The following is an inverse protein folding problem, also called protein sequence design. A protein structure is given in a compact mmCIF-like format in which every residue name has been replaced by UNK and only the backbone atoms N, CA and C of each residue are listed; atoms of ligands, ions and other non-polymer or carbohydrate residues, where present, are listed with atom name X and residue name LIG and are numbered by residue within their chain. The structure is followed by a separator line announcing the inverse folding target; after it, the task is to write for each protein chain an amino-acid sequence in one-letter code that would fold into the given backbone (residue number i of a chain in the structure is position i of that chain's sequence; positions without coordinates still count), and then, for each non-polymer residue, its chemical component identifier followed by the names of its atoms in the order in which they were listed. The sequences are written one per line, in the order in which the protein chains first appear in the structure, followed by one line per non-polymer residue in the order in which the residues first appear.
data_IF_688517110472
#
_entry.id   IF_688517110472
#
_cell.length_a   1.000
_cell.length_b   1.000
_cell.length_c   1.000
_cell.angle_alpha   90.00
_cell.angle_beta   90.00
_cell.angle_gamma   90.00
#
_symmetry.space_group_name_H-M   'P 1'
#
loop_
_entity.id
_entity.type
_entity.pdbx_description
1 polymer ?
#
# COMPACT_ATOMS: atom_id res chain seq x y z
N UNK A 1 59.28 -31.45 7.95
CA UNK A 1 59.42 -31.00 6.62
C UNK A 1 57.67 -31.40 6.03
N UNK A 2 57.16 -31.09 6.13
CA UNK A 2 56.65 -30.28 4.97
C UNK A 2 56.50 -31.17 3.36
N UNK A 3 55.76 -30.73 2.44
CA UNK A 3 54.32 -29.62 2.48
C UNK A 3 54.10 -30.15 0.64
N UNK A 4 52.47 -29.84 0.70
CA UNK A 4 51.95 -29.57 -0.56
C UNK A 4 51.88 -30.29 -1.92
N UNK A 5 52.01 -30.39 -3.16
CA UNK A 5 50.37 -29.58 -3.84
C UNK A 5 49.59 -30.78 -4.25
N UNK A 6 48.47 -29.97 -4.44
CA UNK A 6 47.14 -30.89 -5.18
C UNK A 6 47.38 -30.91 -6.35
N UNK A 7 47.04 -31.48 -6.83
CA UNK A 7 45.85 -31.59 -8.37
C UNK A 7 44.89 -32.74 -8.90
N UNK A 8 43.37 -33.00 -8.01
CA UNK A 8 42.75 -33.27 -8.79
C UNK A 8 41.69 -32.56 -9.69
N UNK A 9 41.38 -33.16 -10.55
CA UNK A 9 40.22 -32.36 -11.44
C UNK A 9 38.89 -32.73 -11.28
N UNK A 10 38.26 -32.54 -10.74
CA UNK A 10 36.75 -32.25 -10.73
C UNK A 10 35.90 -31.55 -11.26
N UNK A 11 35.16 -31.40 -12.34
CA UNK A 11 35.02 -30.36 -13.37
C UNK A 11 33.42 -30.58 -12.89
N UNK A 12 33.59 -29.19 -12.06
CA UNK A 12 32.05 -28.88 -11.49
C UNK A 12 31.31 -27.82 -12.33
N UNK A 13 30.23 -28.49 -13.45
CA UNK A 13 29.66 -27.19 -14.30
C UNK A 13 28.89 -26.16 -13.33
N UNK A 14 29.33 -24.98 -13.28
CA UNK A 14 28.91 -23.92 -13.04
C UNK A 14 27.83 -23.59 -13.45
N UNK A 15 26.56 -23.57 -12.49
CA UNK A 15 25.04 -23.21 -12.51
C UNK A 15 25.43 -21.49 -13.00
N UNK A 16 25.23 -21.08 -14.36
CA UNK A 16 24.82 -20.04 -14.47
C UNK A 16 23.93 -19.36 -13.78
N UNK A 17 24.03 -18.27 -12.89
CA UNK A 17 22.94 -17.77 -12.73
C UNK A 17 22.58 -16.53 -13.64
N UNK A 18 21.49 -17.24 -14.24
CA UNK A 18 20.33 -16.37 -14.70
C UNK A 18 20.48 -14.91 -14.62
N UNK A 19 20.71 -13.95 -15.45
CA UNK A 19 20.59 -12.82 -14.88
C UNK A 19 19.23 -12.13 -14.43
N UNK A 20 19.27 -11.60 -13.45
CA UNK A 20 17.64 -10.86 -12.78
C UNK A 20 16.93 -10.42 -13.91
N UNK A 21 15.66 -10.70 -13.92
CA UNK A 21 14.52 -10.31 -14.95
C UNK A 21 14.71 -8.88 -14.82
N UNK A 22 15.81 -7.88 -15.75
CA UNK A 22 15.81 -6.62 -15.67
C UNK A 22 14.00 -6.22 -15.93
N UNK A 23 13.37 -5.59 -15.22
CA UNK A 23 12.37 -4.93 -14.91
C UNK A 23 12.06 -4.43 -16.60
N UNK A 24 10.84 -5.10 -17.39
CA UNK A 24 10.65 -4.56 -18.71
C UNK A 24 9.91 -3.05 -18.63
N UNK A 25 9.65 -2.11 -19.31
CA UNK A 25 9.17 -1.34 -19.78
C UNK A 25 7.43 -1.33 -19.60
N UNK A 26 6.86 -0.88 -19.34
CA UNK A 26 5.19 -1.42 -19.61
C UNK A 26 4.66 -1.72 -20.87
N UNK A 27 4.41 -2.71 -21.40
CA UNK A 27 3.95 -2.93 -22.79
C UNK A 27 2.92 -2.43 -22.68
N UNK A 28 2.61 -2.05 -24.14
CA UNK A 28 0.90 -1.22 -24.62
C UNK A 28 0.07 -1.61 -24.15
N UNK A 29 -1.28 -1.37 -23.83
CA UNK A 29 -2.80 -2.16 -23.36
C UNK A 29 -2.56 -3.30 -24.21
N UNK A 30 -2.68 -3.87 -25.60
CA UNK A 30 -3.02 -4.88 -25.89
C UNK A 30 -1.47 -5.99 -25.89
N UNK A 31 -0.62 -5.25 -25.28
CA UNK A 31 0.46 -6.55 -24.79
C UNK A 31 0.64 -6.27 -23.29
N UNK A 32 0.35 -6.00 -22.91
CA UNK A 32 -0.42 -5.83 -21.22
C UNK A 32 -1.37 -7.02 -20.90
N UNK A 33 -2.47 -7.41 -21.80
CA UNK A 33 -3.23 -8.21 -22.28
C UNK A 33 -3.06 -9.62 -22.71
N UNK A 34 -1.88 -9.38 -23.24
CA UNK A 34 -1.23 -10.64 -24.00
C UNK A 34 -0.80 -11.33 -23.23
N UNK A 35 -0.02 -10.47 -22.41
CA UNK A 35 1.24 -11.00 -20.89
C UNK A 35 -0.20 -11.47 -20.34
N UNK A 36 -0.97 -11.40 -19.77
CA UNK A 36 -1.93 -12.05 -18.83
C UNK A 36 -2.57 -13.47 -19.60
N UNK A 37 -3.05 -13.44 -20.49
CA UNK A 37 -3.22 -14.55 -21.26
C UNK A 37 -2.42 -15.72 -21.16
N UNK A 38 -0.87 -15.05 -21.73
CA UNK A 38 0.30 -16.47 -21.19
C UNK A 38 0.23 -16.75 -19.85
N UNK A 39 0.06 -16.03 -18.78
CA UNK A 39 0.34 -16.35 -17.68
C UNK A 39 -0.74 -17.00 -17.18
N UNK A 40 -2.00 -17.27 -17.72
CA UNK A 40 -2.93 -17.76 -17.63
C UNK A 40 -2.92 -19.36 -17.82
N UNK A 41 -2.73 -19.24 -19.16
CA UNK A 41 -2.22 -20.35 -19.80
C UNK A 41 -1.21 -21.63 -19.24
N UNK A 42 0.15 -20.59 -18.59
CA UNK A 42 0.99 -21.76 -17.73
C UNK A 42 0.47 -22.03 -15.92
N UNK A 43 -0.60 -21.10 -15.67
CA UNK A 43 -1.28 -21.45 -14.57
C UNK A 43 -1.69 -23.22 -15.04
N UNK A 44 -2.62 -23.38 -16.30
CA UNK A 44 -3.47 -24.87 -16.63
C UNK A 44 -2.03 -25.70 -16.22
N UNK A 45 -0.80 -25.08 -17.08
CA UNK A 45 0.22 -26.31 -17.25
C UNK A 45 0.95 -26.53 -15.55
N UNK A 46 0.76 -25.89 -14.95
CA UNK A 46 1.17 -25.63 -13.46
C UNK A 46 -0.04 -26.67 -12.31
N UNK A 47 -1.04 -26.39 -12.79
CA UNK A 47 -1.97 -26.85 -12.16
C UNK A 47 -1.74 -28.48 -11.55
N UNK A 48 -1.35 -29.57 -12.38
CA UNK A 48 -1.12 -30.49 -12.31
C UNK A 48 -0.10 -30.96 -11.04
N UNK A 49 1.13 -30.07 -11.34
CA UNK A 49 2.09 -30.32 -10.28
C UNK A 49 2.27 -29.09 -9.47
N UNK A 50 1.09 -28.20 -8.53
CA UNK A 50 1.02 -27.66 -7.43
C UNK A 50 1.76 -28.07 -6.34
N UNK A 51 1.40 -29.39 -6.06
CA UNK A 51 2.27 -29.99 -4.68
C UNK A 51 3.54 -30.10 -4.87
N UNK A 52 4.31 -30.56 -5.97
CA UNK A 52 5.39 -30.20 -6.16
C UNK A 52 5.77 -29.36 -6.57
N UNK A 53 5.44 -28.18 -6.61
CA UNK A 53 6.25 -26.41 -7.34
C UNK A 53 5.08 -25.60 -6.24
N UNK A 54 4.64 -25.64 -5.28
CA UNK A 54 4.12 -24.90 -4.32
C UNK A 54 4.41 -22.72 -3.94
N UNK A 55 5.90 -23.21 -4.60
CA UNK A 55 6.31 -21.86 -4.61
C UNK A 55 6.24 -21.25 -6.37
N UNK A 56 6.11 -22.31 -7.18
CA UNK A 56 5.73 -21.36 -8.84
C UNK A 56 4.28 -21.24 -8.67
N UNK A 57 3.55 -22.16 -8.39
CA UNK A 57 2.23 -21.48 -8.50
C UNK A 57 1.92 -20.76 -7.30
N UNK A 58 2.48 -20.14 -6.28
CA UNK A 58 1.96 -19.10 -5.40
C UNK A 58 2.61 -17.41 -6.36
N UNK A 59 3.84 -18.12 -6.66
CA UNK A 59 4.84 -16.27 -7.63
C UNK A 59 3.65 -16.06 -8.78
N UNK A 60 3.30 -17.38 -9.69
CA UNK A 60 2.37 -17.02 -10.60
C UNK A 60 1.06 -16.61 -10.93
N UNK A 61 0.38 -16.95 -9.21
CA UNK A 61 -1.11 -16.08 -9.03
C UNK A 61 -0.77 -14.81 -8.64
N UNK A 62 0.44 -14.71 -7.70
CA UNK A 62 0.59 -13.30 -7.45
C UNK A 62 0.75 -12.62 -8.69
N UNK A 63 1.71 -12.72 -9.62
CA UNK A 63 1.55 -11.98 -10.95
C UNK A 63 0.80 -11.80 -11.66
N UNK A 64 -0.25 -12.85 -11.84
CA UNK A 64 -1.57 -12.92 -12.28
C UNK A 64 -2.80 -11.96 -11.59
N UNK A 65 -2.78 -11.56 -10.36
CA UNK A 65 -3.50 -10.91 -9.46
C UNK A 65 -2.71 -9.21 -10.08
N UNK A 66 -1.59 -9.18 -10.08
CA UNK A 66 -0.89 -7.58 -9.75
C UNK A 66 -1.27 -7.45 -11.59
N UNK A 67 -1.03 -8.12 -12.89
CA UNK A 67 -1.39 -7.99 -13.91
C UNK A 67 -2.91 -7.55 -14.06
N UNK A 68 -4.00 -8.26 -13.79
CA UNK A 68 -5.30 -8.07 -13.69
C UNK A 68 -5.74 -6.83 -13.05
N UNK A 69 -5.50 -6.58 -11.75
CA UNK A 69 -5.60 -5.38 -11.21
C UNK A 69 -5.16 -4.24 -11.90
N UNK A 70 -3.81 -4.19 -12.95
CA UNK A 70 -3.15 -2.94 -13.52
C UNK A 70 -4.17 -2.86 -14.93
N UNK A 71 -4.36 -4.32 -15.66
CA UNK A 71 -4.45 -4.53 -16.70
C UNK A 71 -6.82 -3.75 -16.59
N UNK A 72 -7.22 -4.31 -15.13
CA UNK A 72 -8.89 -2.69 -15.08
C UNK A 72 -8.66 -1.70 -14.83
N UNK A 73 -7.30 -1.52 -14.30
CA UNK A 73 -6.84 0.22 -14.15
C UNK A 73 -6.60 1.04 -15.40
N UNK A 74 -6.38 -0.01 -16.69
CA UNK A 74 -5.90 0.59 -17.75
C UNK A 74 -7.52 1.27 -18.38
N UNK A 75 -8.90 -0.56 -18.36
CA UNK A 75 -9.92 -0.61 -19.54
C UNK A 75 -10.37 1.11 -19.14
N UNK A 76 -10.43 1.44 -18.11
CA UNK A 76 -11.24 2.74 -17.83
C UNK A 76 -11.10 3.70 -18.82
N UNK A 77 -10.26 3.70 -19.67
CA UNK A 77 -9.48 4.79 -20.21
C UNK A 77 -9.77 4.84 -21.65
N UNK A 78 -10.78 3.70 -22.00
CA UNK A 78 -10.66 3.24 -23.61
C UNK A 78 -11.97 2.86 -24.04
N UNK A 79 -13.10 3.92 -23.77
CA UNK A 79 -14.42 3.73 -24.33
C UNK A 79 -14.76 4.74 -25.11
N UNK A 80 -14.00 5.71 -25.50
CA UNK A 80 -15.15 6.92 -26.21
C UNK A 80 -14.57 6.87 -27.83
N UNK A 81 -15.14 5.59 -28.40
CA UNK A 81 -15.41 5.84 -29.66
C UNK A 81 -16.60 5.01 -30.55
N UNK A 82 -17.87 5.15 -30.43
CA UNK A 82 -18.32 4.95 -32.39
C UNK A 82 -18.99 3.94 -32.34
N UNK A 83 -20.53 3.84 -32.49
CA UNK A 83 -21.66 2.95 -32.41
C UNK A 83 -21.59 1.63 -33.02
N UNK A 84 -22.57 0.51 -32.32
CA UNK A 84 -23.08 -0.26 -33.17
C UNK A 84 -24.55 -0.53 -33.29
N UNK A 85 -25.18 -0.61 -34.09
CA UNK A 85 -26.71 -0.54 -34.67
C UNK A 85 -27.13 -2.32 -34.61
N UNK A 86 -28.62 -1.82 -34.44
CA UNK A 86 -29.29 -3.47 -34.60
C UNK A 86 -29.41 -4.16 -33.80
N UNK A 87 -30.59 -5.05 -34.00
CA UNK A 87 -31.93 -4.78 -34.66
C UNK A 87 -33.36 -4.66 -33.43
N UNK A 88 -34.24 -4.06 -33.81
CA UNK A 88 -35.38 -4.94 -34.23
C UNK A 88 -36.64 -3.96 -34.60
N UNK A 89 -37.21 -3.96 -35.34
CA UNK A 89 -38.70 -3.21 -35.86
C UNK A 89 -39.89 -4.45 -35.86
N UNK A 90 -40.85 -4.10 -35.98
CA UNK A 90 -41.71 -3.30 -36.24
C UNK A 90 -42.85 -3.07 -34.55
N UNK A 91 -44.18 -2.47 -34.42
CA UNK A 91 -44.89 -2.08 -34.93
C UNK A 91 -46.40 -1.53 -34.30
N UNK A 92 -46.61 -0.20 -34.28
CA UNK A 92 -47.59 0.75 -33.75
C UNK A 92 -49.09 0.75 -33.57
N UNK A 93 -49.33 1.27 -32.12
CA UNK A 93 -50.90 1.67 -31.97
C UNK A 93 -51.85 0.90 -32.22
N UNK A 94 -53.63 1.09 -31.60
CA UNK A 94 -53.72 2.37 -30.91
C UNK A 94 -54.25 2.38 -28.98
N UNK A 95 -55.40 3.12 -28.60
CA UNK A 95 -55.78 3.57 -27.77
C UNK A 95 -56.93 2.80 -27.13
N UNK A 96 -57.17 3.07 -25.28
CA UNK A 96 -58.22 3.76 -24.73
C UNK A 96 -59.29 2.28 -24.08
N UNK A 97 -59.83 2.60 -23.49
CA UNK A 97 -60.06 2.54 -21.39
C UNK A 97 -60.59 2.01 -21.04
N UNK A 98 -60.46 2.20 -19.30
CA UNK A 98 -61.50 2.28 -18.49
C UNK A 98 -62.54 0.79 -17.61
N UNK A 99 -62.24 1.53 -16.45
CA UNK A 99 -63.45 0.36 -15.38
C UNK A 99 -62.68 -1.57 -15.07
N UNK A 100 -62.92 -1.92 -13.94
CA UNK A 100 -63.48 -1.33 -12.75
C UNK A 100 -62.97 -2.66 -11.73
N UNK A 101 -63.05 -2.64 -10.40
CA UNK A 101 -63.16 -1.81 -9.12
C UNK A 101 -63.15 -2.31 -8.41
N UNK A 102 -63.30 -1.28 -6.78
CA UNK A 102 -63.31 -1.87 -4.79
C UNK A 102 -61.80 -2.52 -4.89
N UNK A 103 -61.17 -2.17 -3.36
CA UNK A 103 -62.12 -0.89 -2.56
C UNK A 103 -61.32 -0.73 -1.55
N UNK A 104 -62.18 0.08 -0.40
CA UNK A 104 -61.52 0.09 1.28
C UNK A 104 -59.57 0.73 1.00
N UNK A 105 -59.85 2.53 1.08
CA UNK A 105 -59.27 3.09 1.99
C UNK A 105 -59.95 3.37 3.91
N UNK A 106 -58.96 2.92 5.10
CA UNK A 106 -59.07 4.51 5.51
C UNK A 106 -58.21 5.50 5.88
N UNK A 107 -58.37 6.50 5.40
CA UNK A 107 -57.92 7.78 6.04
C UNK A 107 -57.27 7.74 7.14
N UNK A 108 -55.59 8.34 6.78
CA UNK A 108 -54.84 9.32 7.61
C UNK A 108 -54.23 10.21 7.05
N UNK A 109 -53.97 12.09 7.12
CA UNK A 109 -54.67 12.49 8.32
C UNK A 109 -53.91 13.92 8.09
N UNK A 110 -53.79 14.59 7.04
CA UNK A 110 -53.52 16.30 7.12
C UNK A 110 -52.09 16.67 7.57
N UNK A 111 -51.47 17.32 6.21
CA UNK A 111 -51.07 18.90 6.68
C UNK A 111 -50.58 19.40 4.82
N UNK A 112 -51.01 20.53 5.16
CA UNK A 112 -50.19 21.05 3.66
C UNK A 112 -49.23 22.18 3.84
N UNK A 113 -48.71 22.55 2.68
CA UNK A 113 -48.01 23.87 2.15
C UNK A 113 -47.39 23.62 1.24
N UNK A 114 -47.70 24.72 0.49
CA UNK A 114 -47.01 25.50 -1.02
C UNK A 114 -45.83 25.96 -0.81
N UNK A 115 -44.58 25.28 -1.32
CA UNK A 115 -43.90 26.21 -2.45
C UNK A 115 -42.68 25.87 -3.51
N UNK A 116 -42.55 26.85 -4.84
CA UNK A 116 -42.21 25.91 -5.87
C UNK A 116 -41.22 27.00 -6.63
N UNK A 117 -40.57 26.00 -7.06
CA UNK A 117 -39.36 26.95 -8.21
C UNK A 117 -38.48 27.41 -7.64
N UNK A 118 -37.35 27.56 -8.28
CA UNK A 118 -36.79 26.56 -9.36
C UNK A 118 -35.38 25.72 -9.06
N UNK A 119 -35.19 24.77 -9.96
CA UNK A 119 -33.65 24.63 -10.67
C UNK A 119 -32.65 25.44 -10.33
N UNK A 120 -31.59 24.87 -9.82
CA UNK A 120 -30.09 25.98 -9.82
C UNK A 120 -29.18 25.00 -9.31
N UNK A 121 -28.08 24.47 -10.30
CA UNK A 121 -26.77 24.45 -9.81
C UNK A 121 -26.30 23.13 -8.74
N UNK A 122 -26.52 21.89 -8.43
CA UNK A 122 -26.26 21.32 -7.76
C UNK A 122 -24.99 21.25 -8.35
N UNK A 123 -24.34 21.35 -7.39
CA UNK A 123 -22.30 21.10 -7.77
C UNK A 123 -22.08 20.02 -6.85
N UNK A 124 -21.77 18.80 -8.20
CA UNK A 124 -21.80 17.30 -8.15
C UNK A 124 -19.98 17.62 -7.86
N UNK A 125 -19.41 18.06 -6.77
CA UNK A 125 -17.91 17.79 -6.70
C UNK A 125 -17.84 16.21 -5.53
N UNK A 126 -18.36 15.61 -6.52
CA UNK A 126 -18.20 14.04 -6.54
C UNK A 126 -16.27 14.34 -6.76
N UNK A 127 -15.54 14.70 -5.88
CA UNK A 127 -14.23 14.30 -6.23
C UNK A 127 -13.85 12.99 -6.47
N UNK A 128 -13.37 12.32 -7.33
CA UNK A 128 -13.69 10.86 -7.73
C UNK A 128 -12.37 10.21 -6.49
N UNK A 129 -13.11 9.70 -5.55
CA UNK A 129 -12.37 8.66 -4.92
C UNK A 129 -12.37 7.35 -5.54
N UNK A 130 -11.67 7.11 -6.46
CA UNK A 130 -10.58 5.74 -6.62
C UNK A 130 -10.48 5.28 -5.38
N UNK A 131 -10.65 3.84 -5.24
CA UNK A 131 -10.14 3.14 -4.53
C UNK A 131 -9.13 3.25 -3.99
N UNK A 132 -8.89 3.94 -2.89
CA UNK A 132 -7.47 4.98 -2.37
C UNK A 132 -6.77 3.60 -1.67
N UNK A 133 -6.09 2.92 -2.34
CA UNK A 133 -5.43 1.63 -2.12
C UNK A 133 -4.41 2.15 -1.06
N UNK A 134 -4.69 1.21 -0.13
CA UNK A 134 -3.31 1.42 1.78
C UNK A 134 -2.00 1.08 0.46
N UNK A 135 -1.45 2.32 0.78
CA UNK A 135 0.24 2.18 0.97
C UNK A 135 1.06 1.93 2.09
N UNK A 136 2.05 1.69 2.08
CA UNK A 136 2.85 1.15 3.23
C UNK A 136 4.35 1.88 2.72
N UNK A 137 5.09 3.23 3.81
CA UNK A 137 6.22 3.86 3.52
C UNK A 137 6.91 3.80 4.87
N UNK A 138 7.70 3.74 4.41
CA UNK A 138 9.38 3.97 5.62
C UNK A 138 9.98 5.26 5.43
N UNK A 139 9.92 5.64 6.26
CA UNK A 139 11.20 6.93 6.44
C UNK A 139 12.44 6.50 7.61
N UNK A 140 14.01 6.68 7.34
CA UNK A 140 14.72 6.68 8.68
C UNK A 140 15.15 8.04 8.53
N UNK A 141 15.18 8.54 10.15
CA UNK A 141 15.91 9.66 10.20
C UNK A 141 16.84 8.90 11.27
N UNK A 142 18.29 9.85 11.28
CA UNK A 142 19.07 9.55 12.22
C UNK A 142 19.23 10.62 13.28
N UNK A 143 19.75 10.27 14.56
CA UNK A 143 19.64 10.90 15.35
C UNK A 143 20.98 11.81 16.09
N UNK A 144 21.52 12.57 15.99
CA UNK A 144 22.46 13.32 16.20
C UNK A 144 23.06 13.05 17.39
N UNK A 145 23.34 11.94 17.69
CA UNK A 145 24.06 11.50 19.06
C UNK A 145 25.07 12.42 19.28
N UNK A 146 26.19 12.07 18.15
CA UNK A 146 27.05 12.08 17.80
C UNK A 146 27.98 13.80 18.72
N UNK A 147 27.03 14.56 17.75
CA UNK A 147 27.09 16.24 18.01
C UNK A 147 26.27 16.64 19.12
N UNK A 148 25.88 15.75 20.05
CA UNK A 148 25.13 16.15 21.46
C UNK A 148 25.27 14.88 22.48
N UNK A 149 26.63 14.51 22.45
CA UNK A 149 26.46 13.18 23.56
C UNK A 149 26.27 13.36 24.55
N UNK A 150 25.72 14.56 25.41
CA UNK A 150 25.36 14.47 26.38
C UNK A 150 23.71 15.31 27.07
N UNK A 151 23.10 15.03 25.69
CA UNK A 151 21.42 14.96 25.38
C UNK A 151 20.67 14.00 24.91
N UNK A 152 19.81 13.76 26.17
CA UNK A 152 18.73 12.41 25.80
C UNK A 152 18.06 12.25 25.29
N UNK A 153 17.96 12.21 23.94
CA UNK A 153 17.62 12.48 22.55
C UNK A 153 16.10 11.38 23.12
N UNK A 154 16.44 10.19 23.26
CA UNK A 154 15.41 8.89 23.01
C UNK A 154 14.34 9.38 25.25
N UNK A 155 15.18 10.68 25.60
CA UNK A 155 14.45 10.46 26.78
C UNK A 155 12.94 11.59 26.15
N UNK A 156 13.33 13.04 25.45
CA UNK A 156 12.87 13.56 25.26
C UNK A 156 11.71 13.30 24.16
N UNK A 157 12.18 12.30 23.21
CA UNK A 157 11.26 11.95 22.44
C UNK A 157 9.49 10.97 23.15
N UNK A 158 10.14 10.27 23.81
CA UNK A 158 9.19 9.70 24.43
C UNK A 158 8.27 10.44 25.38
N UNK A 159 9.18 11.01 26.55
CA UNK A 159 8.95 11.78 27.09
C UNK A 159 8.23 10.71 28.62
N UNK A 160 6.99 12.22 29.52
CA UNK A 160 6.61 11.05 30.75
C UNK A 160 5.56 9.67 30.15
N UNK A 161 5.87 8.46 30.90
CA UNK A 161 5.64 7.47 30.87
C UNK A 161 5.19 7.11 28.64
N UNK A 162 6.23 7.33 27.94
CA UNK A 162 5.85 7.48 26.20
C UNK A 162 5.06 8.25 26.07
N UNK A 163 4.15 8.97 26.42
CA UNK A 163 3.24 10.07 26.51
C UNK A 163 3.32 11.13 25.22
N UNK A 164 4.33 11.31 24.90
CA UNK A 164 5.00 12.73 23.90
C UNK A 164 5.12 11.76 22.06
N UNK A 165 5.57 10.33 22.53
CA UNK A 165 5.63 9.53 20.88
C UNK A 165 4.27 8.91 21.02
N UNK A 166 3.78 8.82 21.85
CA UNK A 166 2.04 8.32 21.03
C UNK A 166 1.68 9.19 21.08
N UNK A 167 1.83 10.83 21.45
CA UNK A 167 0.56 11.89 21.06
C UNK A 167 1.55 11.86 19.26
N UNK A 168 2.16 11.86 19.16
CA UNK A 168 2.88 11.93 17.46
C UNK A 168 2.63 10.90 16.46
N UNK A 169 2.48 9.74 17.14
CA UNK A 169 1.90 8.66 16.28
C UNK A 169 0.40 8.81 16.50
N UNK A 170 -0.52 9.03 17.54
CA UNK A 170 -1.95 9.17 17.32
C UNK A 170 -2.89 10.41 16.38
N UNK A 171 -1.68 11.81 16.44
CA UNK A 171 -2.11 12.30 15.16
C UNK A 171 -1.55 12.61 14.05
N UNK A 172 -0.46 11.76 13.68
CA UNK A 172 -0.21 11.41 12.14
C UNK A 172 -0.64 10.12 11.80
N UNK A 173 -1.32 9.30 12.43
CA UNK A 173 -1.25 7.78 12.05
C UNK A 173 -0.14 6.91 11.61
N UNK A 174 1.12 7.68 11.80
CA UNK A 174 2.28 6.58 11.43
C UNK A 174 2.67 6.32 12.99
N UNK A 175 3.24 5.35 12.92
CA UNK A 175 4.53 4.25 13.95
C UNK A 175 5.24 4.43 13.91
N UNK A 176 5.87 4.97 14.90
CA UNK A 176 7.41 4.64 15.39
C UNK A 176 8.36 4.54 15.99
N UNK A 177 9.12 3.73 15.56
CA UNK A 177 9.87 3.12 16.42
C UNK A 177 11.71 3.28 16.10
N UNK A 178 11.97 2.97 17.48
CA UNK A 178 13.63 3.92 18.17
C UNK A 178 14.31 2.33 18.00
N UNK A 179 15.67 2.60 16.92
CA UNK A 179 16.57 1.58 16.85
C UNK A 179 17.61 1.96 17.05
N UNK A 180 18.60 1.21 16.56
CA UNK A 180 20.21 1.74 16.81
C UNK A 180 20.55 1.18 17.71
N UNK A 181 21.88 1.61 18.09
CA UNK A 181 22.82 1.14 19.63
C UNK A 181 22.11 2.55 20.68
N UNK A 182 21.95 2.24 22.32
CA UNK A 182 21.44 3.39 22.53
C UNK A 182 20.10 3.24 22.90
N UNK A 183 19.28 2.43 21.68
CA UNK A 183 17.79 2.04 22.05
C UNK A 183 17.53 1.46 23.12
N UNK A 184 18.37 0.75 23.92
CA UNK A 184 17.85 -0.15 25.18
C UNK A 184 18.48 1.13 26.57
N UNK A 185 17.73 0.92 27.60
CA UNK A 185 17.92 2.17 28.77
C UNK A 185 19.18 1.25 29.36
N UNK A 186 19.09 0.34 29.14
CA UNK A 186 20.15 -0.72 30.01
C UNK A 186 21.80 -1.34 29.34
N UNK A 187 22.56 -0.73 29.20
CA UNK A 187 23.74 -0.96 28.30
C UNK A 187 24.36 -2.30 29.11
N UNK A 188 24.82 -2.72 29.86
CA UNK A 188 24.59 -4.17 29.99
C UNK A 188 23.63 -4.98 29.53
N UNK A 189 22.76 -4.75 29.44
CA UNK A 189 21.42 -5.66 28.59
C UNK A 189 21.47 -5.51 27.14
N UNK A 190 21.77 -4.19 26.72
CA UNK A 190 22.37 -4.42 24.97
C UNK A 190 23.18 -5.05 24.93
N UNK A 191 24.27 -4.80 24.89
CA UNK A 191 25.33 -5.82 24.47
C UNK A 191 25.25 -7.39 24.32
N UNK A 192 24.05 -8.01 25.32
CA UNK A 192 23.91 -9.51 25.32
C UNK A 192 22.79 -9.31 24.71
N UNK A 193 22.41 -8.73 24.11
CA UNK A 193 20.63 -8.83 23.24
C UNK A 193 21.44 -8.94 21.33
N UNK A 194 22.26 -7.67 21.90
CA UNK A 194 22.94 -7.61 20.22
C UNK A 194 23.60 -9.13 19.66
N UNK A 195 23.74 -9.08 18.47
CA UNK A 195 24.06 -10.23 17.27
C UNK A 195 22.83 -11.85 17.67
N UNK A 196 21.66 -11.09 18.79
CA UNK A 196 20.51 -12.32 18.55
C UNK A 196 19.83 -11.82 17.38
N UNK A 197 19.18 -12.81 16.93
CA UNK A 197 17.83 -12.38 15.64
C UNK A 197 16.98 -11.65 15.98
N UNK A 198 16.77 -10.32 15.46
CA UNK A 198 15.67 -9.39 15.72
C UNK A 198 16.31 -8.38 16.81
N UNK A 199 17.55 -8.61 17.36
CA UNK A 199 18.73 -7.39 17.83
C UNK A 199 19.44 -6.98 16.73
N UNK A 200 19.43 -7.23 15.65
CA UNK A 200 20.91 -6.90 14.50
C UNK A 200 21.01 -6.05 14.73
N UNK A 201 20.04 -4.65 14.48
CA UNK A 201 20.13 -3.22 14.67
C UNK A 201 20.36 -2.31 15.56
N UNK A 202 21.37 -3.18 16.86
CA UNK A 202 22.06 -3.02 18.00
C UNK A 202 23.66 -2.38 17.27
N UNK A 203 24.45 -2.73 16.35
CA UNK A 203 24.99 -2.69 15.56
C UNK A 203 24.95 -1.24 14.86
N UNK A 204 24.27 -0.22 14.70
CA UNK A 204 23.87 0.32 13.79
C UNK A 204 23.96 1.69 14.97
N UNK A 205 24.19 3.26 14.44
CA UNK A 205 24.04 4.25 14.68
C UNK A 205 22.34 4.32 15.26
N UNK A 206 22.15 5.25 15.85
CA UNK A 206 21.09 5.65 16.97
C UNK A 206 20.07 6.43 15.70
N UNK A 207 19.32 5.49 15.29
CA UNK A 207 18.06 5.65 14.64
C UNK A 207 16.57 6.06 14.74
N UNK A 208 15.47 6.18 14.17
CA UNK A 208 14.07 6.60 13.69
C UNK A 208 13.38 5.79 12.72
N UNK A 209 12.74 4.99 12.99
CA UNK A 209 11.94 4.63 11.72
C UNK A 209 10.58 5.07 11.68
N UNK A 210 10.29 5.58 11.18
CA UNK A 210 8.89 5.96 10.93
C UNK A 210 7.97 5.16 9.38
N UNK A 211 7.26 4.52 10.49
CA UNK A 211 6.09 3.49 9.03
C UNK A 211 4.54 4.30 9.09
N UNK A 212 4.53 4.33 7.87
CA UNK A 212 2.75 4.99 7.46
C UNK A 212 2.27 3.60 7.09
N UNK A 213 1.39 3.50 6.89
CA UNK A 213 0.08 2.27 6.34
C UNK A 213 -1.18 3.01 6.44
N UNK A 214 -1.16 3.71 5.21
CA UNK A 214 -2.23 4.78 5.11
C UNK A 214 -2.76 4.53 3.45
N UNK A 215 -3.97 5.10 2.78
CA UNK A 215 -4.33 5.61 1.83
C UNK A 215 -3.46 6.34 1.12
N UNK A 216 -2.91 6.26 -0.16
CA UNK A 216 -1.90 6.78 -1.15
C UNK A 216 -1.89 8.26 -1.21
N UNK A 217 -3.37 8.84 -1.37
CA UNK A 217 -3.55 10.34 -1.45
C UNK A 217 -3.02 11.18 0.35
N UNK A 218 -2.86 10.44 1.12
CA UNK A 218 -2.52 11.16 2.31
C UNK A 218 -1.42 10.71 3.03
N UNK A 219 -0.47 9.82 2.36
CA UNK A 219 0.68 9.18 3.73
C UNK A 219 1.90 10.08 3.17
N UNK A 220 1.74 10.53 2.18
CA UNK A 220 3.09 11.17 2.15
C UNK A 220 3.22 13.13 3.04
N UNK A 221 1.32 13.73 2.98
CA UNK A 221 1.98 14.34 3.94
C UNK A 221 1.60 14.00 5.64
N UNK A 222 1.18 13.25 5.89
CA UNK A 222 1.04 12.60 7.05
C UNK A 222 2.49 12.06 7.48
N UNK A 223 3.17 11.51 7.06
CA UNK A 223 4.65 10.75 6.50
C UNK A 223 5.36 12.05 7.05
N UNK A 224 5.18 12.95 5.93
CA UNK A 224 6.25 14.54 6.46
C UNK A 224 5.93 15.47 7.57
N UNK A 225 4.65 15.26 7.76
CA UNK A 225 4.09 15.87 9.23
C UNK A 225 4.69 15.05 10.39
N UNK A 226 4.87 13.63 10.62
CA UNK A 226 5.36 13.13 11.37
C UNK A 226 7.55 13.16 11.55
N UNK A 227 7.54 13.73 10.34
CA UNK A 227 9.24 13.85 9.87
C UNK A 227 9.56 15.45 10.87
N UNK A 228 8.97 16.34 10.22
CA UNK A 228 8.85 17.62 11.10
C UNK A 228 8.53 17.63 12.11
N UNK A 229 7.77 16.99 13.40
CA UNK A 229 7.46 16.95 14.82
C UNK A 229 8.75 16.36 15.48
N UNK A 230 9.42 14.94 14.81
CA UNK A 230 10.11 14.24 15.17
C UNK A 230 11.66 14.93 14.97
N UNK A 231 11.79 15.71 13.97
CA UNK A 231 13.29 16.64 13.41
C UNK A 231 13.37 17.76 14.87
N UNK A 232 12.17 18.42 15.14
CA UNK A 232 11.75 19.48 16.32
C UNK A 232 12.30 18.43 17.71
N UNK A 233 11.82 17.81 17.85
CA UNK A 233 12.14 16.98 18.93
C UNK A 233 13.97 16.32 19.15
N UNK A 234 14.40 16.37 17.72
CA UNK A 234 15.69 16.10 17.73
C UNK A 234 17.02 17.51 18.03
N UNK A 235 15.61 18.64 17.85
CA UNK A 235 16.64 20.33 18.04
C UNK A 235 16.90 20.19 19.78
N UNK A 236 18.22 20.05 20.41
CA UNK A 236 18.22 20.22 21.42
C UNK A 236 17.97 21.94 22.12
N UNK A 237 17.26 21.69 23.25
CA UNK A 237 16.53 23.14 24.01
C UNK A 237 17.94 23.78 24.82
N UNK A 238 18.92 24.92 23.87
CA UNK A 238 19.87 25.33 25.10
C UNK A 238 18.54 26.70 26.16
N UNK A 239 18.49 25.81 27.41
CA UNK A 239 18.14 26.75 28.25
C UNK A 239 19.53 27.93 28.32
N UNK A 240 18.65 29.14 27.91
CA UNK A 240 19.70 29.89 28.65
C UNK A 240 19.58 30.83 30.04
#
# INVERSE_FOLDING_TARGET
MEALTNTEKCFSPARAMSPLPLVRPPPSPGAAGQYLAELLQEQQKIGPFVQVLPICGRLLNQEIMRMSAMLSHLGVREHERLPIASPNQMHPLPQVPNFCGNGFSPWNGMLPEKNGFPRGTMGWEDAAHDPSYIVKKIVRLEVPTDAYPHFNFIGRLLGPRGNSLKRVEASTGCRVFIRGKGSIKDPIKEEQLKGRPGYEHLSDPTHILIEAELPADVIDTRLAQAQEILEDLLKPVVRI
#
